data_IF_933247677424
#
_entry.id   IF_933247677424
#
_cell.length_a   1.000
_cell.length_b   1.000
_cell.length_c   1.000
_cell.angle_alpha   90.00
_cell.angle_beta   90.00
_cell.angle_gamma   90.00
#
_symmetry.space_group_name_H-M   'P 1'
#
loop_
_entity.id
_entity.type
_entity.pdbx_description
1 polymer ?
#
# COMPACT_ATOMS: atom_id res chain seq x y z
N UNK A 1 -19.77 -1.66 25.42
CA UNK A 1 -20.30 -1.41 23.67
C UNK A 1 -19.34 -1.14 22.63
N UNK A 2 -19.63 -2.02 21.64
CA UNK A 2 -18.78 -1.81 20.34
C UNK A 2 -18.71 0.07 20.15
N UNK A 3 -17.13 0.33 19.41
CA UNK A 3 -17.03 1.55 19.49
C UNK A 3 -18.01 2.35 18.09
N UNK A 4 -18.03 3.70 18.07
CA UNK A 4 -18.84 3.92 17.12
C UNK A 4 -18.02 4.92 16.31
N UNK A 5 -17.97 4.40 14.79
CA UNK A 5 -17.47 5.28 13.71
C UNK A 5 -18.36 6.16 12.97
N UNK A 6 -17.04 7.26 12.62
CA UNK A 6 -17.67 8.08 11.84
C UNK A 6 -16.98 8.45 10.81
N UNK A 7 -17.20 8.86 9.27
CA UNK A 7 -16.97 8.61 8.41
C UNK A 7 -15.77 10.43 8.57
N UNK A 8 -14.53 10.28 8.33
CA UNK A 8 -13.77 11.67 8.07
C UNK A 8 -13.65 12.26 6.78
N UNK A 9 -13.99 13.13 6.96
CA UNK A 9 -14.10 14.05 5.88
C UNK A 9 -12.86 14.99 5.77
N UNK A 10 -11.95 14.93 4.94
CA UNK A 10 -10.89 15.89 4.50
C UNK A 10 -9.30 14.91 4.38
N UNK A 11 -8.42 15.79 4.24
CA UNK A 11 -7.05 14.96 4.51
C UNK A 11 -7.10 14.27 5.34
N UNK A 12 -6.14 13.34 5.21
CA UNK A 12 -5.97 11.84 5.91
C UNK A 12 -4.64 12.96 6.88
N UNK A 13 -3.71 12.71 7.65
CA UNK A 13 -2.41 12.78 8.48
C UNK A 13 -2.05 11.67 8.56
N UNK A 14 -1.37 11.05 7.34
CA UNK A 14 -0.45 9.58 7.63
C UNK A 14 1.09 10.21 7.58
N UNK A 15 1.83 10.50 8.56
CA UNK A 15 2.44 10.11 8.54
C UNK A 15 3.38 8.72 8.27
N UNK A 16 3.12 7.96 8.63
CA UNK A 16 4.28 6.89 8.80
C UNK A 16 2.96 5.50 7.53
N UNK A 17 3.80 4.42 6.87
CA UNK A 17 3.03 3.86 6.21
C UNK A 17 3.96 2.35 6.50
N UNK A 18 3.40 0.92 6.70
CA UNK A 18 3.69 -0.43 6.77
C UNK A 18 3.34 -0.90 6.14
N UNK A 19 3.88 -1.79 5.20
CA UNK A 19 4.14 -2.31 4.45
C UNK A 19 4.17 -3.35 4.71
N UNK A 20 3.13 -4.19 5.40
CA UNK A 20 3.21 -5.70 5.78
C UNK A 20 3.63 -6.69 4.63
N UNK A 21 4.28 -7.76 4.80
CA UNK A 21 4.61 -9.06 4.54
C UNK A 21 5.02 -10.16 5.11
N UNK A 22 3.81 -11.08 5.26
CA UNK A 22 4.18 -12.31 6.32
C UNK A 22 3.89 -13.84 5.54
N UNK A 23 4.38 -14.35 5.54
CA UNK A 23 4.51 -15.85 4.73
C UNK A 23 4.43 -17.31 5.91
N UNK A 24 4.37 -16.90 7.11
CA UNK A 24 4.45 -18.00 7.90
C UNK A 24 6.23 -18.39 8.30
N UNK A 25 7.30 -18.11 7.62
CA UNK A 25 8.63 -18.52 7.44
C UNK A 25 9.52 -17.50 7.64
N UNK A 26 9.45 -16.12 7.64
CA UNK A 26 10.28 -15.10 7.61
C UNK A 26 10.74 -15.16 8.80
N UNK A 27 12.02 -14.79 9.37
CA UNK A 27 12.65 -14.22 10.19
C UNK A 27 12.45 -12.50 10.23
N UNK A 28 11.46 -12.44 11.48
CA UNK A 28 11.65 -10.26 11.60
C UNK A 28 12.52 -9.78 11.14
N UNK A 29 11.71 -8.85 9.83
CA UNK A 29 12.67 -7.49 9.47
C UNK A 29 12.32 -6.16 9.10
N UNK A 30 12.93 -5.26 9.73
CA UNK A 30 12.38 -4.04 9.22
C UNK A 30 12.87 -3.26 8.42
N UNK A 31 12.55 -2.36 7.61
CA UNK A 31 13.16 -2.15 6.15
C UNK A 31 12.56 -0.08 5.87
N UNK A 32 13.33 0.53 6.32
CA UNK A 32 12.67 1.77 5.57
C UNK A 32 13.01 1.77 4.02
N UNK A 33 12.55 2.21 3.33
CA UNK A 33 11.73 1.80 1.99
C UNK A 33 12.62 2.98 1.64
N UNK A 34 13.30 2.64 -0.25
CA UNK A 34 13.57 3.70 -0.96
C UNK A 34 12.20 4.54 -1.68
N UNK A 35 12.38 5.59 -2.17
CA UNK A 35 11.57 6.25 -2.60
C UNK A 35 10.95 5.96 -4.35
N UNK A 36 11.50 4.75 -4.83
CA UNK A 36 11.22 3.31 -5.16
C UNK A 36 10.36 2.78 -5.32
N UNK A 37 10.90 2.06 -4.06
CA UNK A 37 10.26 1.02 -3.62
C UNK A 37 8.99 1.35 -3.38
N UNK A 38 8.74 2.37 -2.45
CA UNK A 38 7.54 3.29 -1.68
C UNK A 38 6.51 3.67 -2.97
N UNK A 39 7.07 4.19 -4.37
CA UNK A 39 6.52 4.40 -4.98
C UNK A 39 5.77 3.36 -5.71
N UNK A 40 6.24 2.10 -6.10
CA UNK A 40 6.02 0.80 -6.44
C UNK A 40 4.72 -0.26 -5.65
N UNK A 41 4.96 0.47 -3.97
CA UNK A 41 3.98 -0.46 -3.48
C UNK A 41 2.53 0.19 -4.08
N UNK A 42 2.50 1.42 -3.24
CA UNK A 42 1.33 1.99 -4.00
C UNK A 42 0.67 2.07 -4.69
N UNK A 43 1.43 1.99 -5.81
CA UNK A 43 1.12 1.99 -7.29
C UNK A 43 0.13 0.39 -7.41
N UNK A 44 0.96 -0.52 -6.92
CA UNK A 44 0.66 -1.91 -6.55
C UNK A 44 -1.10 -1.81 -5.59
N UNK A 45 -0.70 -1.18 -4.79
CA UNK A 45 -2.06 -1.42 -3.87
C UNK A 45 -3.36 -0.45 -4.60
N UNK A 46 -2.57 0.30 -5.50
CA UNK A 46 -4.02 0.93 -6.23
C UNK A 46 -4.59 0.02 -7.52
N UNK A 47 -3.88 -0.37 -7.98
CA UNK A 47 -4.04 -1.57 -8.90
C UNK A 47 -4.84 -2.73 -8.44
N UNK A 48 -4.62 -3.14 -7.32
CA UNK A 48 -5.32 -4.25 -6.52
C UNK A 48 -6.50 -3.42 -6.23
N UNK A 49 -6.64 -1.96 -5.59
CA UNK A 49 -8.11 -1.77 -5.12
C UNK A 49 -9.02 -1.06 -6.25
N UNK A 50 -8.36 -1.43 -7.49
CA UNK A 50 -9.44 -1.06 -8.73
C UNK A 50 -9.97 -2.06 -9.34
N UNK A 51 -8.48 -3.49 -9.35
CA UNK A 51 -8.96 -5.09 -9.67
C UNK A 51 -8.29 -4.28 -11.39
N UNK A 52 -7.52 -3.39 -11.34
CA UNK A 52 -7.03 -3.24 -12.70
C UNK A 52 -6.96 -4.82 -13.32
N UNK A 53 -6.11 -5.90 -12.19
CA UNK A 53 -5.44 -6.64 -12.93
C UNK A 53 -6.25 -7.94 -12.86
N UNK A 54 -7.55 -8.28 -11.99
CA UNK A 54 -8.69 -9.77 -12.39
C UNK A 54 -9.50 -9.54 -13.31
N UNK A 55 -9.23 -9.06 -14.43
CA UNK A 55 -10.29 -9.05 -15.83
C UNK A 55 -9.30 -9.78 -16.64
N UNK A 56 -8.32 -10.91 -16.24
CA UNK A 56 -7.51 -11.46 -17.16
C UNK A 56 -8.34 -12.73 -17.52
N UNK A 57 -8.53 -12.80 -18.60
CA UNK A 57 -9.59 -14.45 -18.90
C UNK A 57 -8.89 -14.65 -20.22
N UNK A 58 -8.32 -16.11 -20.65
CA UNK A 58 -7.81 -16.84 -21.72
C UNK A 58 -8.91 -15.87 -22.73
N UNK A 59 -8.55 -15.59 -23.79
CA UNK A 59 -9.48 -15.24 -25.08
C UNK A 59 -9.30 -14.23 -25.21
N UNK A 60 -9.54 -13.36 -24.38
CA UNK A 60 -10.59 -12.14 -24.32
C UNK A 60 -9.08 -10.73 -24.26
N UNK A 61 -9.33 -9.70 -24.68
CA UNK A 61 -8.54 -8.59 -24.71
C UNK A 61 -8.24 -8.11 -23.57
N UNK A 62 -7.03 -7.74 -22.89
CA UNK A 62 -6.55 -7.46 -21.47
C UNK A 62 -7.27 -5.60 -21.40
N UNK A 63 -8.34 -5.78 -21.25
CA UNK A 63 -8.88 -4.15 -20.79
C UNK A 63 -7.91 -3.31 -20.36
N UNK A 64 -7.58 -2.63 -21.21
CA UNK A 64 -7.07 -1.31 -20.64
C UNK A 64 -8.32 -0.39 -19.92
N UNK A 65 -8.44 -0.48 -18.63
CA UNK A 65 -9.60 0.34 -17.77
C UNK A 65 -9.13 1.56 -17.40
N UNK A 66 -7.92 2.30 -17.84
CA UNK A 66 -7.52 3.34 -17.54
C UNK A 66 -7.39 4.10 -18.61
N UNK A 67 -8.17 5.40 -18.69
CA UNK A 67 -7.80 6.99 -19.60
C UNK A 67 -6.52 7.29 -19.58
N UNK A 68 -6.07 7.76 -20.59
CA UNK A 68 -4.66 9.11 -19.89
C UNK A 68 -4.50 9.90 -18.68
N UNK A 69 -6.07 10.44 -19.11
CA UNK A 69 -6.09 11.36 -17.66
C UNK A 69 -6.60 10.90 -16.54
N UNK A 70 -7.00 9.40 -16.69
CA UNK A 70 -7.21 8.64 -15.06
C UNK A 70 -5.76 7.89 -14.87
N UNK A 71 -4.83 7.90 -15.71
CA UNK A 71 -3.15 7.62 -15.23
C UNK A 71 -2.51 8.40 -14.42
N UNK A 72 -2.52 9.97 -15.42
CA UNK A 72 -2.07 10.89 -14.87
C UNK A 72 -2.34 11.29 -13.44
N UNK A 73 -3.69 11.37 -13.05
CA UNK A 73 -4.23 11.45 -12.15
C UNK A 73 -3.97 10.53 -10.59
N UNK A 74 -3.54 9.12 -11.42
CA UNK A 74 -2.95 8.52 -10.22
C UNK A 74 -1.48 8.43 -10.12
N UNK A 75 -0.83 9.10 -10.87
CA UNK A 75 0.58 8.94 -11.08
C UNK A 75 1.01 9.98 -9.93
N UNK A 76 -0.15 11.76 -10.35
CA UNK A 76 0.04 12.36 -9.24
C UNK A 76 -0.23 11.87 -7.83
N UNK A 77 -1.43 11.43 -7.85
CA UNK A 77 -1.73 10.88 -6.21
C UNK A 77 -0.51 10.59 -5.97
N UNK A 78 0.19 9.00 -6.27
CA UNK A 78 0.86 8.45 -5.98
C UNK A 78 2.04 9.36 -5.41
N UNK A 79 2.55 10.27 -6.17
CA UNK A 79 4.11 11.28 -6.65
C UNK A 79 3.62 11.94 -4.57
N UNK A 80 2.50 12.86 -5.03
CA UNK A 80 2.10 13.49 -3.97
C UNK A 80 2.11 12.75 -1.78
N UNK A 81 1.64 11.09 -2.29
CA UNK A 81 1.20 10.58 -1.25
C UNK A 81 2.38 10.41 -0.88
N UNK A 82 3.68 9.56 -1.90
CA UNK A 82 4.87 8.86 -1.25
C UNK A 82 5.68 9.96 -0.55
N UNK A 83 6.10 11.26 -1.28
CA UNK A 83 7.45 11.90 -0.72
C UNK A 83 7.37 12.65 0.20
N UNK A 84 5.90 12.99 1.32
CA UNK A 84 6.31 13.08 2.72
C UNK A 84 6.23 12.19 3.31
N UNK A 85 6.29 10.95 3.46
CA UNK A 85 5.87 10.01 4.07
C UNK A 85 6.87 8.92 4.34
N UNK A 86 7.37 8.14 5.14
CA UNK A 86 8.16 6.99 5.82
C UNK A 86 7.68 5.49 5.39
N UNK A 87 8.27 5.20 4.54
CA UNK A 87 7.41 3.75 4.08
C UNK A 87 8.68 2.67 4.87
N UNK A 88 8.10 2.08 5.30
CA UNK A 88 8.82 0.53 6.24
C UNK A 88 7.96 -0.62 5.80
N UNK A 89 8.96 -1.91 4.93
CA UNK A 89 8.46 -3.07 5.09
C UNK A 89 8.92 -4.01 6.41
N UNK A 90 7.66 -4.49 6.30
CA UNK A 90 7.76 -5.33 7.43
C UNK A 90 7.49 -6.94 7.21
N UNK A 91 8.83 -7.59 7.15
CA UNK A 91 8.34 -9.00 6.88
C UNK A 91 8.17 -10.15 8.92
N UNK A 92 7.74 -10.60 8.43
CA UNK A 92 7.22 -11.50 9.79
C UNK A 92 7.06 -12.77 9.50
N UNK A 93 6.88 -13.45 10.64
CA UNK A 93 6.29 -15.28 10.34
C UNK A 93 4.95 -14.82 10.90
N UNK A 94 4.50 -14.00 11.57
CA UNK A 94 3.19 -13.84 11.99
C UNK A 94 2.59 -12.72 12.28
N UNK A 95 1.09 -11.98 12.46
CA UNK A 95 1.02 -10.67 13.17
C UNK A 95 1.51 -9.83 14.23
N UNK A 96 1.78 -10.86 15.12
CA UNK A 96 2.33 -10.52 16.90
C UNK A 96 4.15 -9.90 16.10
N UNK A 97 4.57 -10.84 15.25
CA UNK A 97 6.05 -10.54 15.17
C UNK A 97 6.24 -8.99 14.31
N UNK A 98 5.30 -9.24 13.64
CA UNK A 98 4.61 -7.62 12.99
C UNK A 98 4.64 -6.66 13.64
N UNK A 99 3.76 -6.15 14.86
CA UNK A 99 3.28 -5.81 15.21
C UNK A 99 4.77 -5.39 16.70
N UNK A 100 5.33 -6.27 16.73
CA UNK A 100 6.94 -6.30 17.67
C UNK A 100 7.97 -5.15 17.03
N UNK A 101 7.97 -5.64 15.46
CA UNK A 101 8.66 -4.71 14.19
C UNK A 101 8.63 -3.04 14.04
N UNK A 102 6.65 -3.08 13.99
CA UNK A 102 6.30 -2.00 14.09
C UNK A 102 6.05 -0.78 15.06
N UNK A 103 6.26 -1.41 16.61
CA UNK A 103 6.38 -0.24 17.52
C UNK A 103 8.18 -0.05 17.43
N UNK A 104 8.94 -0.27 17.15
CA UNK A 104 10.30 0.27 17.08
C UNK A 104 10.03 1.29 16.01
N UNK A 105 9.10 1.72 15.52
CA UNK A 105 9.17 3.36 14.14
C UNK A 105 8.01 4.09 14.63
N UNK A 106 6.85 3.71 15.57
CA UNK A 106 5.95 4.62 16.07
C UNK A 106 6.26 5.17 17.22
#
# INVERSE_FOLDING_TARGET
SMPTWENFEGETNIDLVIVPAIDGNFDPSLVEMGDFESGFQVLHSLQNYFLLNELLAIGHVMPMVDTEELRATRADFAERFVAPRKFYMVRAANPQALMDEVEKVL
#
